data_IF_062598266688
#
_entry.id   IF_062598266688
#
_cell.length_a   1.000
_cell.length_b   1.000
_cell.length_c   1.000
_cell.angle_alpha   90.00
_cell.angle_beta   90.00
_cell.angle_gamma   90.00
#
_symmetry.space_group_name_H-M   'P 1'
#
loop_
_entity.id
_entity.type
_entity.pdbx_description
1 polymer ?
#
# COMPACT_ATOMS: atom_id res chain seq x y z
N UNK A 1 -27.81 30.47 1.20
CA UNK A 1 -28.60 29.44 0.91
C UNK A 1 -28.61 28.35 1.40
N UNK A 2 -29.75 27.44 2.08
CA UNK A 2 -29.90 26.54 2.84
C UNK A 2 -29.27 25.34 2.62
N UNK A 3 -28.73 24.65 2.93
CA UNK A 3 -27.99 23.03 2.21
C UNK A 3 -28.82 22.09 2.54
N UNK A 4 -29.56 21.44 1.85
CA UNK A 4 -30.61 20.57 2.16
C UNK A 4 -30.18 19.50 3.08
N UNK A 5 -31.01 18.27 3.88
CA UNK A 5 -30.32 17.24 4.21
C UNK A 5 -29.40 16.81 3.32
N UNK A 6 -28.35 16.20 4.30
CA UNK A 6 -27.16 15.15 3.70
C UNK A 6 -27.59 13.98 3.95
N UNK A 7 -27.66 13.85 2.33
CA UNK A 7 -27.46 12.18 1.91
C UNK A 7 -26.75 11.40 1.69
N UNK A 8 -25.51 11.94 1.30
CA UNK A 8 -24.09 11.11 1.75
C UNK A 8 -23.29 12.43 1.75
N UNK A 9 -21.89 11.70 3.10
CA UNK A 9 -20.74 12.55 3.39
C UNK A 9 -19.66 11.78 2.82
N UNK A 10 -18.86 12.30 1.98
CA UNK A 10 -18.26 11.67 1.38
C UNK A 10 -16.24 11.99 1.97
N UNK A 11 -15.69 11.33 2.54
CA UNK A 11 -13.58 11.68 2.30
C UNK A 11 -13.18 11.17 1.57
N UNK A 12 -12.49 12.50 0.49
CA UNK A 12 -11.78 12.62 -0.51
C UNK A 12 -10.31 12.75 -0.21
N UNK A 13 -9.33 11.89 0.07
CA UNK A 13 -8.43 12.23 0.31
C UNK A 13 -7.32 11.73 -0.59
N UNK A 14 -6.30 12.54 -1.11
CA UNK A 14 -5.00 13.07 -1.93
C UNK A 14 -3.79 12.79 -1.37
N UNK A 15 -3.26 11.91 -2.06
CA UNK A 15 -1.62 12.06 -1.47
C UNK A 15 -0.78 12.29 -3.16
N UNK A 16 0.38 12.65 -2.90
CA UNK A 16 1.56 12.80 -3.40
C UNK A 16 2.92 12.76 -3.09
N UNK A 17 3.77 12.68 -3.54
CA UNK A 17 5.24 12.53 -3.26
C UNK A 17 6.36 13.52 -4.02
N UNK A 18 7.40 13.89 -3.93
CA UNK A 18 8.46 14.65 -4.71
C UNK A 18 9.33 14.39 -3.94
N UNK A 19 10.91 14.84 -4.60
CA UNK A 19 12.03 14.57 -3.85
C UNK A 19 12.08 15.63 -2.88
N UNK A 20 11.44 16.57 -2.88
CA UNK A 20 11.84 17.62 -1.73
C UNK A 20 10.24 17.71 -0.23
N UNK A 21 9.43 16.81 -1.23
CA UNK A 21 8.82 16.40 0.37
C UNK A 21 7.57 15.73 -0.22
N UNK A 22 6.76 14.78 0.98
CA UNK A 22 5.51 14.32 0.70
C UNK A 22 4.31 14.77 1.72
N UNK A 23 3.13 14.57 1.33
CA UNK A 23 1.95 15.11 2.13
C UNK A 23 0.53 14.30 1.15
N UNK A 24 -0.62 14.88 2.10
CA UNK A 24 -1.76 14.72 2.08
C UNK A 24 -2.47 15.53 1.88
N UNK A 25 -3.64 15.74 1.32
CA UNK A 25 -4.88 16.59 1.33
C UNK A 25 -5.92 15.61 1.44
N UNK A 26 -7.04 16.25 2.44
CA UNK A 26 -8.71 15.37 2.67
C UNK A 26 -9.50 16.66 2.63
N UNK A 27 -10.29 16.27 1.99
CA UNK A 27 -11.75 17.12 1.67
C UNK A 27 -13.24 16.51 2.11
N UNK A 28 -14.06 17.31 2.66
CA UNK A 28 -15.38 16.73 2.96
C UNK A 28 -16.27 17.14 1.59
N UNK A 29 -16.90 16.14 1.10
CA UNK A 29 -17.99 16.17 0.17
C UNK A 29 -19.29 15.76 0.29
N UNK A 30 -20.33 16.87 0.60
CA UNK A 30 -21.54 16.14 1.20
C UNK A 30 -22.96 16.83 -0.24
N UNK A 31 -23.23 15.62 0.08
CA UNK A 31 -24.65 16.00 -1.56
C UNK A 31 -25.63 15.46 -0.48
N UNK A 32 -26.67 16.92 -0.48
CA UNK A 32 -28.05 16.59 -0.03
C UNK A 32 -28.94 15.55 -1.22
N UNK A 33 -30.02 15.60 -0.72
CA UNK A 33 -31.19 14.89 -1.32
C UNK A 33 -31.43 15.77 -2.52
N UNK A 34 -31.37 16.48 -2.36
CA UNK A 34 -31.91 16.90 -3.57
C UNK A 34 -30.78 17.39 -4.85
N UNK A 35 -29.72 16.94 -4.06
CA UNK A 35 -28.70 16.89 -5.47
C UNK A 35 -27.67 18.04 -5.35
N UNK A 36 -27.69 18.78 -4.50
CA UNK A 36 -26.90 19.70 -4.25
C UNK A 36 -25.26 19.30 -3.74
N UNK A 37 -24.22 19.97 -4.17
CA UNK A 37 -22.81 18.93 -3.86
C UNK A 37 -22.15 20.30 -3.08
N UNK A 38 -21.40 20.23 -2.18
CA UNK A 38 -20.26 21.14 -1.35
C UNK A 38 -19.38 20.30 -1.25
N UNK A 39 -18.27 20.46 -0.83
CA UNK A 39 -16.73 20.73 -1.18
C UNK A 39 -16.20 21.35 -0.12
N UNK A 40 -15.79 20.66 0.89
CA UNK A 40 -14.39 21.60 2.08
C UNK A 40 -13.14 20.69 2.54
N UNK A 41 -12.44 21.96 1.83
CA UNK A 41 -11.37 21.34 2.64
C UNK A 41 -11.06 21.11 4.09
N UNK A 42 -10.48 20.25 4.44
CA UNK A 42 -10.62 19.60 5.93
C UNK A 42 -9.45 19.88 6.54
N UNK A 43 -8.32 18.63 5.91
CA UNK A 43 -7.07 19.21 6.78
C UNK A 43 -5.86 18.67 5.71
N UNK A 44 -4.87 19.62 5.48
CA UNK A 44 -3.41 19.17 4.89
C UNK A 44 -2.82 18.72 5.64
N UNK A 45 -1.82 17.44 5.37
CA UNK A 45 -0.65 17.47 6.05
C UNK A 45 0.76 17.26 5.14
N UNK A 46 1.71 17.92 5.06
CA UNK A 46 3.07 17.83 3.90
C UNK A 46 4.43 17.05 5.34
N UNK A 47 5.31 17.08 4.92
CA UNK A 47 6.54 16.26 5.10
C UNK A 47 7.91 16.56 4.57
N UNK A 48 8.49 17.51 4.47
CA UNK A 48 9.85 17.35 3.89
C UNK A 48 10.38 16.20 3.73
N UNK A 49 11.23 15.76 2.82
CA UNK A 49 11.71 14.63 2.14
C UNK A 49 13.29 14.36 3.42
N UNK A 50 13.08 13.13 3.90
CA UNK A 50 14.15 12.40 5.01
C UNK A 50 15.57 13.26 4.49
N UNK A 51 17.14 13.61 4.87
CA UNK A 51 17.80 13.79 4.25
C UNK A 51 18.76 12.28 3.53
N UNK A 52 18.62 11.43 4.03
CA UNK A 52 18.82 9.70 3.67
C UNK A 52 17.77 10.30 2.28
N UNK A 53 18.45 9.40 1.21
CA UNK A 53 17.98 9.36 0.13
C UNK A 53 16.88 8.39 0.02
N UNK A 54 15.73 8.84 -0.02
CA UNK A 54 14.62 7.89 -0.53
C UNK A 54 14.18 7.67 -2.24
N UNK A 55 13.59 7.05 -2.59
CA UNK A 55 12.99 6.59 -3.91
C UNK A 55 11.39 7.03 -3.93
N UNK A 56 11.31 8.10 -5.27
CA UNK A 56 9.65 8.63 -4.93
C UNK A 56 8.51 7.51 -4.75
N UNK A 57 8.93 6.37 -5.05
CA UNK A 57 7.89 5.41 -5.06
C UNK A 57 7.72 5.26 -3.38
N UNK A 58 8.71 5.06 -2.82
CA UNK A 58 8.85 5.06 -1.11
C UNK A 58 7.94 5.96 -0.46
N UNK A 59 8.05 7.22 -1.18
CA UNK A 59 7.73 8.63 -0.24
C UNK A 59 6.10 8.36 -0.92
N UNK A 60 5.98 8.23 -1.53
CA UNK A 60 4.00 8.09 -2.09
C UNK A 60 3.51 7.34 -1.43
N UNK A 61 4.54 5.95 -1.21
CA UNK A 61 3.52 4.89 -0.34
C UNK A 61 3.94 5.30 1.29
N UNK A 62 4.53 6.29 1.84
CA UNK A 62 4.61 6.92 2.89
C UNK A 62 3.83 8.07 2.72
N UNK A 63 3.40 8.66 2.02
CA UNK A 63 2.35 9.56 1.83
C UNK A 63 0.81 9.01 2.21
N UNK A 64 0.73 7.69 1.44
CA UNK A 64 -0.12 6.66 1.75
C UNK A 64 -0.66 6.37 2.73
N UNK A 65 0.12 5.67 3.82
CA UNK A 65 -0.01 5.55 5.34
C UNK A 65 -0.14 6.32 5.88
N UNK A 66 0.14 8.29 5.67
CA UNK A 66 -0.29 9.15 6.34
C UNK A 66 -1.30 9.64 6.04
N UNK A 67 -2.15 9.64 4.68
CA UNK A 67 -3.17 9.28 4.37
C UNK A 67 -4.48 8.60 4.99
N UNK A 68 -4.33 7.52 5.11
CA UNK A 68 -5.44 6.39 5.90
C UNK A 68 -5.10 6.50 7.22
N UNK A 69 -4.22 6.94 7.87
CA UNK A 69 -4.08 7.34 9.63
C UNK A 69 -4.84 8.47 9.98
N UNK A 70 -4.75 9.80 8.44
CA UNK A 70 -5.58 11.01 8.76
C UNK A 70 -7.34 10.83 8.67
N UNK A 71 -7.58 10.04 7.80
CA UNK A 71 -8.93 9.63 7.25
C UNK A 71 -9.29 9.06 8.64
N UNK A 72 -8.83 7.82 9.05
CA UNK A 72 -9.03 7.34 10.05
C UNK A 72 -9.33 8.16 11.47
N UNK A 73 -8.40 9.35 11.27
CA UNK A 73 -8.45 10.33 12.28
C UNK A 73 -9.98 11.21 12.30
N UNK A 74 -9.97 11.53 11.07
CA UNK A 74 -11.33 12.36 11.08
C UNK A 74 -12.76 11.52 10.98
N UNK A 75 -12.64 10.09 11.06
CA UNK A 75 -13.96 9.70 11.01
C UNK A 75 -14.42 9.32 12.77
N UNK A 76 -13.47 10.04 13.20
CA UNK A 76 -13.60 9.84 15.02
C UNK A 76 -13.75 11.10 15.34
N UNK A 77 -13.21 12.31 14.87
CA UNK A 77 -13.39 13.49 15.30
C UNK A 77 -14.21 14.18 14.49
N UNK A 78 -15.22 13.88 13.79
CA UNK A 78 -15.95 14.78 12.27
C UNK A 78 -17.67 14.23 13.15
N UNK A 79 -18.28 15.14 13.51
CA UNK A 79 -19.41 14.48 14.30
C UNK A 79 -20.32 14.85 12.93
N UNK A 80 -19.79 13.74 12.02
CA UNK A 80 -21.25 13.40 11.16
C UNK A 80 -20.88 12.17 10.16
N UNK A 81 -21.93 11.51 10.46
CA UNK A 81 -21.25 9.94 9.73
C UNK A 81 -21.26 10.06 8.25
N UNK A 82 -19.86 9.61 7.93
CA UNK A 82 -18.84 9.32 6.54
C UNK A 82 -19.60 8.24 6.08
N UNK A 83 -20.31 8.52 4.84
CA UNK A 83 -20.75 7.32 4.36
C UNK A 83 -19.91 6.70 3.20
N UNK A 84 -18.83 7.15 2.68
CA UNK A 84 -17.89 6.60 1.85
C UNK A 84 -16.49 7.35 2.09
N UNK A 85 -15.25 6.78 1.37
CA UNK A 85 -14.20 7.07 1.29
C UNK A 85 -13.22 6.74 0.69
N UNK A 86 -12.75 7.83 -0.25
CA UNK A 86 -11.77 7.44 -1.47
C UNK A 86 -10.41 8.12 -1.61
N UNK A 87 -9.11 7.36 -1.78
CA UNK A 87 -8.08 7.78 -1.65
C UNK A 87 -7.67 7.96 -2.74
N UNK A 88 -7.00 8.82 -3.33
CA UNK A 88 -6.71 9.32 -4.67
C UNK A 88 -5.12 9.57 -4.66
N UNK A 89 -4.42 8.67 -5.76
CA UNK A 89 -3.25 9.13 -5.73
C UNK A 89 -2.87 9.02 -7.73
N UNK A 90 -1.88 9.59 -8.05
CA UNK A 90 -0.89 9.23 -9.66
C UNK A 90 -0.28 8.55 -9.36
N UNK A 91 0.23 7.86 -8.35
CA UNK A 91 1.28 6.74 -8.38
C UNK A 91 0.75 5.26 -9.31
N UNK A 92 0.50 5.12 -10.16
CA UNK A 92 -0.23 3.71 -10.79
C UNK A 92 1.30 2.43 -9.72
N UNK A 93 2.56 3.26 -9.46
CA UNK A 93 3.38 1.77 -8.82
C UNK A 93 2.88 1.55 -7.37
N UNK A 94 2.33 2.93 -6.53
CA UNK A 94 1.86 2.30 -5.39
C UNK A 94 0.37 1.66 -5.57
N UNK A 95 -0.65 2.42 -6.03
CA UNK A 95 -1.83 1.12 -6.50
C UNK A 95 -1.70 -0.19 -7.13
N UNK A 96 -0.48 -0.43 -7.90
CA UNK A 96 0.08 -1.95 -7.76
C UNK A 96 0.29 -2.69 -6.67
N UNK A 97 1.01 -1.95 -5.86
CA UNK A 97 1.78 -2.18 -4.29
C UNK A 97 0.63 -2.61 -3.39
N UNK A 98 -0.62 -1.51 -3.69
CA UNK A 98 -1.50 -1.66 -2.31
C UNK A 98 -2.41 -3.11 -3.28
N UNK A 99 -2.94 -2.84 -4.71
CA UNK A 99 -3.86 -3.74 -5.06
C UNK A 99 -2.45 -5.50 -4.71
N UNK A 100 -1.46 -5.54 -4.89
CA UNK A 100 -0.84 -6.74 -5.00
C UNK A 100 -1.00 -7.73 -3.84
N UNK A 101 -1.65 -8.95 -4.30
CA UNK A 101 -1.72 -10.26 -3.21
C UNK A 101 -0.49 -11.17 -3.34
N UNK A 102 -0.02 -11.35 -4.10
CA UNK A 102 1.07 -13.10 -4.38
C UNK A 102 2.43 -12.38 -4.40
N UNK A 103 2.83 -11.30 -5.00
CA UNK A 103 4.33 -10.83 -4.98
C UNK A 103 4.72 -10.32 -3.45
N UNK A 104 5.81 -10.77 -2.71
CA UNK A 104 6.40 -10.40 -1.84
C UNK A 104 7.56 -9.26 -1.96
N UNK A 105 7.25 -8.49 -0.90
CA UNK A 105 7.78 -7.42 -0.92
C UNK A 105 9.37 -7.38 0.06
N UNK A 106 10.10 -6.08 0.16
CA UNK A 106 10.70 -6.18 0.92
C UNK A 106 10.33 -5.31 2.54
N UNK A 107 10.91 -5.43 3.27
CA UNK A 107 9.96 -5.04 4.86
C UNK A 107 9.96 -3.86 4.97
N UNK A 108 10.31 -2.77 4.15
CA UNK A 108 10.11 -1.24 3.81
C UNK A 108 8.26 -0.84 3.57
N UNK A 109 8.24 -1.31 1.72
CA UNK A 109 7.33 -1.31 1.00
C UNK A 109 6.35 -2.50 1.95
N UNK A 110 6.60 -4.03 2.54
CA UNK A 110 5.19 -4.90 2.94
C UNK A 110 5.31 -4.41 3.70
N UNK A 111 5.82 -3.28 4.74
CA UNK A 111 4.90 -3.24 6.39
C UNK A 111 3.84 -1.66 5.92
N UNK A 112 4.29 -1.59 5.00
CA UNK A 112 3.18 -0.02 4.77
C UNK A 112 1.88 -0.51 4.05
N UNK A 113 1.83 -1.46 2.95
CA UNK A 113 1.46 -1.43 2.31
C UNK A 113 0.41 -2.65 3.39
N UNK A 114 0.83 -3.49 4.04
CA UNK A 114 -0.48 -4.28 5.46
C UNK A 114 -0.79 -2.98 6.10
N UNK A 115 -0.21 -1.80 6.67
CA UNK A 115 -0.86 -0.68 7.21
C UNK A 115 -2.03 -0.31 6.36
N UNK A 116 -1.50 -0.39 5.01
CA UNK A 116 -2.53 0.09 4.18
C UNK A 116 -3.99 -0.75 4.11
N UNK A 117 -3.53 -1.70 3.76
CA UNK A 117 -4.90 -2.92 3.45
C UNK A 117 -5.57 -3.49 4.93
N UNK A 118 -4.76 -3.20 6.38
CA UNK A 118 -5.57 -3.44 7.31
C UNK A 118 -6.27 -1.92 7.44
N UNK A 119 -6.42 -0.79 6.86
CA UNK A 119 -6.79 0.29 7.21
C UNK A 119 -7.92 0.98 6.31
N UNK A 120 -7.92 0.25 5.05
CA UNK A 120 -8.52 0.10 4.14
C UNK A 120 -8.69 -0.72 3.05
N UNK A 121 -9.83 -0.76 1.88
CA UNK A 121 -10.22 -1.55 0.83
C UNK A 121 -9.74 -1.12 -0.23
N UNK A 122 -9.26 -1.77 -1.03
CA UNK A 122 -8.45 -1.75 -3.02
C UNK A 122 -9.16 -0.81 -3.06
N UNK A 123 -10.95 -1.39 -2.81
CA UNK A 123 -11.55 -0.36 -3.89
C UNK A 123 -11.93 1.42 -3.56
N UNK A 124 -11.34 1.47 -2.26
CA UNK A 124 -11.43 2.97 -1.80
C UNK A 124 -10.04 3.51 -2.60
N UNK A 125 -9.41 3.10 -3.27
CA UNK A 125 -8.25 3.55 -3.89
C UNK A 125 -8.53 3.55 -5.61
N UNK A 126 -7.88 5.09 -5.99
CA UNK A 126 -8.52 5.48 -7.24
C UNK A 126 -7.33 6.30 -7.74
N UNK A 127 -7.05 6.00 -9.46
CA UNK A 127 -6.25 6.76 -9.85
C UNK A 127 -7.05 8.25 -10.25
N UNK A 128 -5.98 9.24 -9.75
CA UNK A 128 -6.02 10.69 -10.48
C UNK A 128 -5.01 11.11 -10.99
N UNK A 129 -4.81 11.66 -12.27
CA UNK A 129 -4.20 12.49 -12.76
C UNK A 129 -3.12 13.81 -12.18
N UNK A 130 -2.25 13.84 -12.41
CA UNK A 130 -1.17 14.65 -11.45
C UNK A 130 -1.91 16.30 -10.91
N UNK A 131 -2.42 16.55 -12.87
CA UNK A 131 -2.82 17.84 -13.17
C UNK A 131 -4.31 18.42 -12.09
N UNK A 132 -4.80 17.06 -11.64
CA UNK A 132 -6.01 17.20 -10.72
C UNK A 132 -5.87 16.90 -9.72
N UNK A 133 -4.26 16.23 -8.77
CA UNK A 133 -4.13 15.77 -7.66
C UNK A 133 -3.78 17.10 -7.07
N UNK A 134 -4.85 17.92 -6.23
CA UNK A 134 -4.43 18.88 -5.24
C UNK A 134 -2.87 18.80 -4.23
N UNK A 135 -2.58 17.45 -3.75
CA UNK A 135 -1.77 17.29 -3.24
C UNK A 135 -0.28 17.31 -3.46
N UNK A 136 -0.40 17.23 -5.14
CA UNK A 136 0.99 17.86 -5.99
C UNK A 136 1.39 19.20 -5.33
N UNK A 137 0.62 20.08 -4.74
CA UNK A 137 0.91 21.06 -4.34
C UNK A 137 1.82 21.23 -2.33
N UNK A 138 1.25 19.73 -1.84
CA UNK A 138 1.87 19.51 -1.07
C UNK A 138 3.20 19.23 -1.15
N UNK A 139 3.44 18.87 -1.72
CA UNK A 139 4.66 17.80 -2.31
C UNK A 139 5.79 18.92 -2.60
N UNK A 140 5.06 19.65 -3.12
CA UNK A 140 6.16 20.88 -4.54
C UNK A 140 6.18 22.15 -3.93
N UNK A 141 5.14 22.17 -2.44
CA UNK A 141 4.91 23.92 -2.13
C UNK A 141 4.31 24.53 -3.05
N UNK A 142 3.25 25.82 -2.31
CA UNK A 142 2.75 26.88 -2.86
C UNK A 142 3.40 28.12 -2.15
N UNK A 143 3.16 29.18 -2.68
CA UNK A 143 3.53 30.78 -2.51
C UNK A 143 2.53 30.85 -1.76
N UNK A 144 2.19 31.80 -0.92
CA UNK A 144 1.52 32.34 0.07
C UNK A 144 0.20 33.08 -0.90
N UNK A 145 0.81 34.26 -1.96
CA UNK A 145 -0.63 35.13 -2.30
C UNK A 145 -0.97 34.04 -3.70
N UNK A 146 -0.74 32.95 -3.55
CA UNK A 146 -1.98 31.54 -4.65
C UNK A 146 -2.24 30.84 -4.02
N UNK A 147 -2.14 30.67 -2.65
CA UNK A 147 -2.95 29.76 -1.39
C UNK A 147 -4.02 29.68 -1.87
N UNK A 148 -4.87 30.44 -1.47
CA UNK A 148 -6.17 31.10 -1.93
C UNK A 148 -7.22 30.62 -3.10
N UNK A 149 -6.31 30.90 -3.84
CA UNK A 149 -6.79 30.35 -5.52
C UNK A 149 -6.44 28.83 -5.70
N UNK A 150 -5.71 28.35 -5.12
CA UNK A 150 -4.95 26.71 -5.57
C UNK A 150 -6.08 26.40 -5.22
N UNK A 151 -5.48 24.67 -6.03
CA UNK A 151 -6.69 23.42 -5.99
C UNK A 151 -6.70 23.06 -4.32
N UNK A 152 -5.41 23.22 -3.37
CA UNK A 152 -5.44 23.16 -2.49
C UNK A 152 -5.93 23.19 -1.26
N UNK A 153 -7.16 24.20 -1.78
CA UNK A 153 -7.93 25.06 -0.51
C UNK A 153 -9.44 24.72 -1.64
N UNK A 154 -9.28 24.83 -2.65
CA UNK A 154 -10.88 24.84 -3.49
C UNK A 154 -11.45 23.07 -3.93
N UNK A 155 -10.26 22.28 -4.19
CA UNK A 155 -10.50 20.67 -4.12
C UNK A 155 -10.24 20.45 -6.12
N UNK A 156 -9.99 19.56 -6.45
CA UNK A 156 -10.15 19.57 -7.59
C UNK A 156 -11.77 19.60 -8.34
N UNK A 157 -12.01 19.97 -9.61
CA UNK A 157 -13.19 20.49 -9.61
C UNK A 157 -14.06 19.40 -10.15
N UNK A 158 -13.61 17.93 -10.25
CA UNK A 158 -14.74 16.89 -10.45
C UNK A 158 -15.24 16.82 -9.10
N UNK A 159 -14.95 16.84 -7.80
CA UNK A 159 -15.53 16.51 -6.44
C UNK A 159 -16.76 17.52 -6.14
N UNK A 160 -16.75 18.65 -7.20
CA UNK A 160 -18.16 19.75 -7.36
C UNK A 160 -19.64 19.29 -8.43
N UNK A 161 -18.59 18.19 -8.91
CA UNK A 161 -19.74 17.78 -9.76
C UNK A 161 -20.40 16.31 -9.29
N UNK A 162 -21.58 16.02 -10.04
CA UNK A 162 -22.21 14.43 -9.76
C UNK A 162 -21.08 13.34 -10.12
N UNK A 163 -21.14 12.41 -9.62
CA UNK A 163 -20.08 11.23 -9.83
C UNK A 163 -20.49 11.05 -11.29
N UNK A 164 -21.56 11.15 -11.76
CA UNK A 164 -22.17 10.67 -13.24
C UNK A 164 -21.34 11.36 -14.44
N UNK A 165 -21.20 12.98 -13.80
CA UNK A 165 -20.28 13.56 -15.09
C UNK A 165 -18.53 13.42 -14.58
N UNK A 166 -18.02 12.29 -13.94
CA UNK A 166 -16.70 12.26 -13.91
C UNK A 166 -16.32 11.70 -14.84
N UNK A 167 -14.95 12.05 -14.96
CA UNK A 167 -13.91 11.31 -16.22
C UNK A 167 -14.48 9.37 -16.14
N UNK A 168 -14.55 8.82 -17.21
CA UNK A 168 -14.23 7.49 -16.95
C UNK A 168 -13.08 6.91 -15.96
N UNK A 169 -12.01 7.65 -16.74
CA UNK A 169 -10.73 7.14 -15.56
C UNK A 169 -11.09 7.11 -14.14
N UNK A 170 -11.50 8.45 -13.71
CA UNK A 170 -12.28 8.55 -12.11
C UNK A 170 -13.25 7.71 -11.66
N UNK A 171 -13.83 6.99 -12.39
CA UNK A 171 -14.94 6.05 -12.18
C UNK A 171 -14.17 4.72 -11.71
N UNK A 172 -13.33 4.40 -13.07
CA UNK A 172 -12.62 3.21 -12.41
C UNK A 172 -12.26 2.45 -11.26
N UNK A 173 -12.21 1.10 -10.49
CA UNK A 173 -11.53 1.16 -9.68
C UNK A 173 -10.36 0.55 -10.07
N UNK A 174 -9.55 0.50 -9.36
CA UNK A 174 -8.39 0.05 -9.79
C UNK A 174 -8.27 -1.50 -9.95
N UNK A 175 -7.88 -1.57 -11.57
CA UNK A 175 -8.03 -3.10 -11.89
C UNK A 175 -6.29 -3.47 -11.66
N UNK A 176 -6.14 -4.69 -12.20
CA UNK A 176 -4.78 -5.66 -12.17
C UNK A 176 -3.60 -4.41 -12.66
N UNK A 177 -3.60 -3.30 -12.09
CA UNK A 177 -2.14 -2.96 -12.21
C UNK A 177 -1.28 -3.89 -11.98
N UNK A 178 -1.06 -4.25 -12.95
CA UNK A 178 0.21 -5.15 -12.94
C UNK A 178 1.94 -4.71 -12.34
N UNK A 179 2.39 -4.99 -11.36
CA UNK A 179 3.45 -4.78 -10.87
C UNK A 179 4.64 -5.02 -11.94
N UNK A 180 5.16 -3.65 -11.96
CA UNK A 180 6.47 -4.10 -13.36
C UNK A 180 7.15 -5.37 -12.65
N UNK A 181 7.74 -5.98 -14.18
CA UNK A 181 8.27 -7.35 -13.77
C UNK A 181 9.80 -7.37 -12.88
N UNK A 182 10.64 -6.69 -13.38
CA UNK A 182 11.52 -6.11 -12.35
C UNK A 182 11.80 -5.19 -11.20
N UNK A 183 10.31 -4.65 -10.87
CA UNK A 183 10.20 -4.24 -9.92
C UNK A 183 11.51 -4.24 -8.73
N UNK A 184 12.25 -3.09 -8.14
CA UNK A 184 13.30 -3.36 -7.19
C UNK A 184 12.65 -3.89 -5.45
N UNK A 185 11.74 -3.22 -5.46
CA UNK A 185 10.76 -3.66 -3.83
C UNK A 185 10.25 -5.16 -4.17
N UNK A 186 10.26 -6.13 -5.14
CA UNK A 186 9.67 -7.01 -5.30
C UNK A 186 10.75 -7.78 -4.85
N UNK A 187 10.68 -8.94 -4.09
CA UNK A 187 11.09 -9.95 -3.01
C UNK A 187 11.45 -11.33 -4.65
N UNK A 188 12.86 -11.31 -5.35
CA UNK A 188 13.01 -12.14 -6.26
C UNK A 188 12.88 -13.78 -5.43
N UNK A 189 11.79 -14.71 -5.90
CA UNK A 189 11.86 -15.84 -5.03
C UNK A 189 12.66 -16.58 -5.91
N UNK A 190 14.22 -16.81 -5.49
CA UNK A 190 14.77 -18.04 -5.95
C UNK A 190 14.27 -19.32 -4.83
N UNK A 191 13.97 -20.20 -6.38
CA UNK A 191 13.50 -21.29 -6.37
C UNK A 191 14.89 -22.26 -5.70
N UNK A 192 15.59 -22.85 -4.69
CA UNK A 192 16.58 -23.70 -4.37
C UNK A 192 15.88 -24.94 -4.76
N UNK A 193 16.10 -25.63 -6.32
CA UNK A 193 15.97 -26.62 -5.92
C UNK A 193 17.34 -27.38 -5.85
N UNK A 194 16.92 -28.70 -4.39
CA UNK A 194 18.45 -28.88 -3.44
C UNK A 194 17.80 -30.30 -4.45
N UNK A 195 18.73 -30.18 -5.85
CA UNK A 195 19.08 -31.92 -6.08
C UNK A 195 19.52 -32.92 -5.38
N UNK A 196 18.48 -33.47 -4.78
CA UNK A 196 18.85 -34.71 -4.09
C UNK A 196 19.22 -35.89 -4.71
N UNK A 197 20.15 -35.84 -4.89
CA UNK A 197 21.34 -36.78 -5.58
C UNK A 197 21.01 -38.02 -4.48
N UNK A 198 20.43 -39.40 -4.41
CA UNK A 198 19.67 -40.09 -4.19
C UNK A 198 21.52 -41.38 -3.18
N UNK A 199 22.22 -40.54 -3.18
CA UNK A 199 23.48 -41.52 -2.99
C UNK A 199 23.46 -40.82 -1.20
N UNK A 200 23.00 -41.06 -0.89
CA UNK A 200 23.38 -41.09 0.48
C UNK A 200 24.41 -42.01 0.92
N UNK A 201 25.24 -41.71 1.33
CA UNK A 201 26.98 -42.58 1.88
C UNK A 201 26.30 -43.58 3.17
N UNK A 202 26.89 -44.54 2.87
CA UNK A 202 25.70 -45.71 3.90
C UNK A 202 26.88 -45.04 5.11
N UNK A 203 26.31 -45.66 6.40
CA UNK A 203 26.79 -45.29 7.85
C UNK A 203 28.22 -45.58 7.93
N UNK A 204 28.59 -46.59 6.96
CA UNK A 204 30.16 -47.12 6.97
C UNK A 204 31.19 -45.73 6.31
N UNK A 205 30.15 -44.93 5.27
CA UNK A 205 30.93 -43.90 4.54
C UNK A 205 31.20 -42.86 5.46
N UNK A 206 30.35 -42.42 6.38
CA UNK A 206 29.89 -41.50 7.50
C UNK A 206 30.91 -41.60 8.60
N UNK A 207 31.28 -43.05 9.24
CA UNK A 207 32.01 -43.48 9.92
C UNK A 207 33.39 -43.60 10.25
N UNK A 208 33.30 -43.60 8.45
CA UNK A 208 35.10 -43.59 8.25
C UNK A 208 35.59 -41.82 7.67
N UNK A 209 34.74 -41.15 7.71
CA UNK A 209 34.74 -39.76 8.26
C UNK A 209 36.08 -39.24 9.05
N UNK A 210 35.62 -40.09 10.42
CA UNK A 210 35.82 -39.97 12.02
C UNK A 210 37.31 -40.92 11.72
N UNK A 211 38.54 -40.20 12.13
CA UNK A 211 40.07 -40.61 12.77
C UNK A 211 39.46 -41.25 13.96
N UNK A 212 39.41 -41.23 14.68
CA UNK A 212 38.78 -41.83 16.24
C UNK A 212 37.11 -42.50 16.48
N UNK A 213 37.35 -43.92 16.69
CA UNK A 213 36.02 -44.86 17.05
C UNK A 213 35.42 -44.13 18.17
N UNK A 214 35.82 -43.41 18.85
CA UNK A 214 35.45 -42.67 20.18
C UNK A 214 34.47 -41.14 19.71
N UNK A 215 34.97 -40.50 19.00
CA UNK A 215 34.74 -39.80 18.37
C UNK A 215 33.35 -39.79 17.34
N UNK A 216 33.64 -40.67 16.75
CA UNK A 216 32.46 -41.82 15.94
C UNK A 216 30.73 -41.38 16.78
N UNK A 217 31.53 -42.50 17.97
CA UNK A 217 30.60 -43.03 18.89
C UNK A 217 29.65 -42.25 19.20
N UNK A 218 30.53 -40.59 19.93
CA UNK A 218 29.96 -39.40 20.18
C UNK A 218 29.10 -38.76 19.31
N UNK A 219 29.65 -38.88 17.61
CA UNK A 219 28.76 -38.01 17.09
C UNK A 219 27.32 -38.97 16.43
N UNK A 220 27.64 -40.36 16.98
CA UNK A 220 26.20 -41.30 15.94
C UNK A 220 25.06 -41.21 17.47
N UNK A 221 25.75 -40.89 18.84
CA UNK A 221 24.97 -40.57 20.11
C UNK A 221 24.08 -39.33 20.08
N UNK A 222 24.72 -38.13 19.64
CA UNK A 222 23.80 -36.94 19.12
C UNK A 222 22.90 -36.73 18.03
N UNK A 223 23.02 -37.84 17.28
CA UNK A 223 21.86 -37.72 16.18
C UNK A 223 20.57 -38.36 16.88
N UNK A 224 19.91 -37.06 16.95
CA UNK A 224 17.92 -37.84 17.22
C UNK A 224 17.60 -38.52 16.65
N UNK A 225 17.56 -39.82 16.42
CA UNK A 225 16.49 -41.03 15.63
C UNK A 225 15.60 -40.68 15.31
N UNK A 226 15.58 -40.30 14.31
CA UNK A 226 14.21 -39.71 13.49
C UNK A 226 13.30 -40.61 13.29
N UNK A 227 12.15 -40.49 13.67
CA UNK A 227 11.12 -41.55 13.81
C UNK A 227 10.62 -41.58 12.14
N UNK A 228 10.75 -43.04 12.02
CA UNK A 228 10.48 -43.45 10.80
C UNK A 228 8.73 -43.25 10.66
N UNK A 229 8.27 -42.39 9.95
CA UNK A 229 6.83 -42.01 9.63
C UNK A 229 6.83 -41.99 8.11
N UNK A 230 6.47 -42.44 7.46
CA UNK A 230 5.65 -42.53 6.57
C UNK A 230 5.76 -43.65 5.17
N UNK A 231 6.20 -44.78 4.85
CA UNK A 231 5.31 -45.47 3.81
C UNK A 231 3.84 -46.10 4.01
N UNK A 232 3.32 -45.39 4.01
CA UNK A 232 2.05 -45.78 3.49
C UNK A 232 1.48 -45.50 2.11
N UNK A 233 1.98 -45.70 0.93
CA UNK A 233 1.41 -46.22 -0.22
C UNK A 233 0.61 -46.90 -0.80
N UNK A 234 -0.73 -47.71 0.01
CA UNK A 234 -1.47 -48.49 -0.61
C UNK A 234 -1.67 -48.09 -2.26
N UNK A 235 -2.06 -48.75 -2.96
CA UNK A 235 -2.52 -48.89 -4.28
C UNK A 235 -4.15 -49.14 -4.44
N UNK A 236 -4.84 -48.46 -5.54
CA UNK A 236 -5.51 -49.04 -6.10
C UNK A 236 -6.40 -47.91 -6.89
#
# INVERSE_FOLDING_TARGET
MDFGKVAKAEIHDFLDASFKGYGQCSYLRLVSEDGQIHCSFVIGKARVTPLKSVTVPRLELTAAVLSVRISEQLKRELDIEITDEVFWTDSRVVLGYIANSVRRFHVFVANRVKEIQDKSSVRQWKYVDTKSNPADEASKGIRPNELTKSKWILGPDFLWKPEAEWDATLRQPVGDVDLVEDDPEVKKVWSLATAVTPSWPTLVDRLAYFSDWNRAKRANALCPSRPQTLQKHGGQ
#
